data_IF_491925506590
#
_entry.id   IF_491925506590
#
_cell.length_a   1.000
_cell.length_b   1.000
_cell.length_c   1.000
_cell.angle_alpha   90.00
_cell.angle_beta   90.00
_cell.angle_gamma   90.00
#
_symmetry.space_group_name_H-M   'P 1'
#
loop_
_entity.id
_entity.type
_entity.pdbx_description
1 polymer ?
#
# COMPACT_ATOMS: atom_id res chain seq x y z
N UNK A 1 -81.29 9.30 -28.51
CA UNK A 1 -80.05 10.10 -28.04
C UNK A 1 -79.06 9.88 -27.13
N UNK A 2 -79.49 8.84 -26.29
CA UNK A 2 -78.74 8.11 -24.93
C UNK A 2 -77.68 7.08 -25.88
N UNK A 3 -77.84 6.88 -27.27
CA UNK A 3 -76.81 5.94 -27.43
C UNK A 3 -76.17 6.24 -28.52
N UNK A 4 -76.41 7.20 -28.84
CA UNK A 4 -75.01 8.23 -29.62
C UNK A 4 -74.04 8.60 -28.43
N UNK A 5 -74.70 9.23 -27.57
CA UNK A 5 -73.66 9.94 -26.18
C UNK A 5 -72.92 8.75 -25.74
N UNK A 6 -73.39 7.39 -25.82
CA UNK A 6 -72.66 6.19 -25.15
C UNK A 6 -71.35 5.84 -26.26
N UNK A 7 -71.56 6.09 -27.25
CA UNK A 7 -70.71 5.76 -28.23
C UNK A 7 -69.60 6.97 -28.32
N UNK A 8 -69.74 8.14 -28.19
CA UNK A 8 -69.07 9.08 -27.88
C UNK A 8 -68.46 9.05 -26.43
N UNK A 9 -69.02 8.62 -25.58
CA UNK A 9 -68.16 8.50 -24.49
C UNK A 9 -66.96 7.07 -24.25
N UNK A 10 -67.50 6.03 -24.69
CA UNK A 10 -66.44 5.00 -25.19
C UNK A 10 -65.39 5.18 -26.00
N UNK A 11 -65.41 5.70 -27.04
CA UNK A 11 -64.86 6.77 -27.75
C UNK A 11 -63.49 7.68 -27.37
N UNK A 12 -63.89 8.47 -26.32
CA UNK A 12 -63.33 9.16 -25.51
C UNK A 12 -62.38 8.68 -24.67
N UNK A 13 -63.25 7.67 -24.10
CA UNK A 13 -62.14 7.03 -23.19
C UNK A 13 -61.41 5.69 -23.99
N UNK A 14 -61.53 5.79 -25.09
CA UNK A 14 -60.50 4.86 -25.92
C UNK A 14 -58.98 5.77 -26.24
N UNK A 15 -59.40 6.96 -26.77
CA UNK A 15 -58.50 7.90 -26.70
C UNK A 15 -58.07 8.24 -25.66
N UNK A 16 -58.33 8.40 -24.24
CA UNK A 16 -57.54 8.61 -23.06
C UNK A 16 -56.88 7.47 -22.87
N UNK A 17 -57.16 6.04 -22.85
CA UNK A 17 -56.06 4.88 -22.98
C UNK A 17 -55.11 4.80 -23.71
N UNK A 18 -54.86 5.78 -24.94
CA UNK A 18 -53.89 5.51 -25.70
C UNK A 18 -52.55 6.71 -25.74
N UNK A 19 -52.63 7.08 -24.73
CA UNK A 19 -51.65 7.86 -24.05
C UNK A 19 -50.74 6.31 -23.55
N UNK A 20 -49.64 6.75 -24.51
CA UNK A 20 -47.93 5.99 -24.79
C UNK A 20 -47.82 6.43 -23.45
N UNK A 21 -47.35 6.08 -21.98
CA UNK A 21 -46.29 6.32 -21.37
C UNK A 21 -45.14 5.82 -21.67
N UNK A 22 -44.47 6.72 -22.61
CA UNK A 22 -42.81 6.44 -22.83
C UNK A 22 -42.14 6.11 -21.49
N UNK A 23 -42.19 4.84 -21.35
CA UNK A 23 -41.31 4.10 -19.99
C UNK A 23 -39.84 4.65 -20.51
N UNK A 24 -39.49 5.51 -19.59
CA UNK A 24 -38.28 6.19 -19.38
C UNK A 24 -37.34 4.75 -19.23
N UNK A 25 -36.97 4.08 -20.29
CA UNK A 25 -36.31 2.62 -20.02
C UNK A 25 -34.57 3.11 -19.30
N UNK A 26 -34.42 3.05 -17.90
CA UNK A 26 -33.68 3.15 -17.20
C UNK A 26 -32.79 5.23 -17.47
N UNK A 27 -31.90 5.23 -16.35
CA UNK A 27 -31.16 6.42 -16.40
C UNK A 27 -29.65 5.65 -16.36
N UNK A 28 -28.70 6.84 -16.93
CA UNK A 28 -27.21 6.23 -16.96
C UNK A 28 -26.47 7.48 -17.17
N UNK A 29 -25.75 8.19 -16.38
CA UNK A 29 -25.24 9.33 -16.36
C UNK A 29 -23.68 8.97 -15.55
N UNK A 30 -22.87 9.47 -16.47
CA UNK A 30 -21.10 8.93 -16.58
C UNK A 30 -19.88 10.48 -16.61
N UNK A 31 -20.51 11.33 -16.33
CA UNK A 31 -19.49 12.70 -17.09
C UNK A 31 -18.89 12.74 -16.20
N UNK A 32 -19.21 12.49 -14.39
CA UNK A 32 -18.68 12.95 -13.47
C UNK A 32 -17.80 11.13 -12.95
N UNK A 33 -17.26 10.57 -14.47
CA UNK A 33 -17.02 9.21 -14.22
C UNK A 33 -15.30 9.32 -13.74
N UNK A 34 -14.96 8.64 -12.99
CA UNK A 34 -13.32 8.57 -12.68
C UNK A 34 -12.58 7.71 -11.32
N UNK A 35 -11.53 7.12 -11.48
CA UNK A 35 -10.79 6.84 -10.63
C UNK A 35 -10.05 7.85 -9.66
N UNK A 36 -9.88 8.17 -8.51
CA UNK A 36 -9.46 8.33 -7.46
C UNK A 36 -7.79 8.29 -7.86
N UNK A 37 -7.24 7.06 -8.36
CA UNK A 37 -6.00 7.01 -8.73
C UNK A 37 -6.27 6.11 -9.91
N UNK A 38 -5.78 6.73 -11.29
CA UNK A 38 -6.04 6.31 -12.47
C UNK A 38 -4.91 5.28 -12.86
N UNK A 39 -3.62 5.24 -12.07
CA UNK A 39 -2.42 4.44 -12.89
C UNK A 39 -1.99 3.53 -11.45
N UNK A 40 -1.90 2.22 -12.22
CA UNK A 40 -0.90 1.02 -10.94
C UNK A 40 0.27 0.46 -11.72
N UNK A 41 1.64 0.64 -11.46
CA UNK A 41 2.37 -0.36 -11.55
C UNK A 41 2.25 -2.02 -11.06
N UNK A 42 2.66 -2.58 -12.20
CA UNK A 42 2.67 -4.25 -11.85
C UNK A 42 3.95 -4.43 -12.46
N UNK A 43 3.94 -5.99 -12.32
CA UNK A 43 5.24 -6.68 -12.75
C UNK A 43 4.57 -7.58 -13.96
N UNK A 44 5.28 -8.11 -15.07
CA UNK A 44 4.86 -9.01 -16.41
C UNK A 44 5.26 -10.62 -15.69
N UNK A 45 5.73 -10.69 -14.43
CA UNK A 45 5.69 -12.00 -14.07
C UNK A 45 6.38 -11.97 -12.43
N UNK A 46 5.53 -11.96 -11.60
CA UNK A 46 5.36 -12.02 -10.76
C UNK A 46 6.59 -13.01 -9.93
N UNK A 47 6.59 -14.43 -10.08
CA UNK A 47 7.39 -15.17 -10.12
C UNK A 47 8.92 -15.14 -10.31
N UNK A 48 9.03 -14.63 -11.49
CA UNK A 48 10.30 -13.78 -11.71
C UNK A 48 10.97 -12.42 -10.73
N UNK A 49 9.67 -11.86 -10.55
CA UNK A 49 10.30 -10.79 -9.64
C UNK A 49 10.18 -11.13 -8.47
N UNK A 50 9.82 -11.98 -7.83
CA UNK A 50 9.78 -12.35 -6.38
C UNK A 50 11.30 -13.44 -6.26
N UNK A 51 12.04 -14.17 -7.42
CA UNK A 51 13.41 -14.44 -7.79
C UNK A 51 14.62 -13.37 -7.35
N UNK A 52 14.18 -12.31 -8.50
CA UNK A 52 14.64 -11.09 -7.77
C UNK A 52 14.96 -10.55 -7.09
N UNK A 53 13.94 -10.53 -6.22
CA UNK A 53 14.03 -9.78 -4.68
C UNK A 53 14.96 -11.05 -3.56
N UNK A 54 14.26 -12.03 -3.77
CA UNK A 54 15.10 -13.16 -2.99
C UNK A 54 16.19 -13.22 -3.12
N UNK A 55 17.31 -12.68 -4.65
CA UNK A 55 18.58 -12.92 -4.62
C UNK A 55 19.02 -11.29 -4.33
N UNK A 56 18.43 -10.65 -4.64
CA UNK A 56 18.69 -8.71 -3.96
C UNK A 56 18.72 -9.06 -1.83
N UNK A 57 17.95 -9.94 -1.67
CA UNK A 57 18.24 -10.37 -0.66
C UNK A 57 19.30 -10.80 0.22
N UNK A 58 20.06 -11.63 -0.72
CA UNK A 58 21.19 -12.90 -0.52
C UNK A 58 22.20 -11.89 -0.36
N UNK A 59 22.55 -10.82 -1.74
CA UNK A 59 23.45 -10.22 -1.98
C UNK A 59 23.48 -9.32 -0.96
N UNK A 60 22.43 -8.75 -0.39
CA UNK A 60 22.09 -7.57 1.50
C UNK A 60 22.88 -8.18 2.12
N UNK A 61 22.45 -9.69 2.70
CA UNK A 61 22.88 -10.45 3.75
C UNK A 61 24.21 -10.55 3.27
N UNK A 62 24.76 -11.09 2.19
CA UNK A 62 26.63 -11.78 1.85
C UNK A 62 27.31 -10.09 2.23
N UNK A 63 27.00 -8.99 1.59
CA UNK A 63 27.11 -7.70 1.58
C UNK A 63 27.17 -7.03 3.36
N UNK A 64 26.31 -7.29 3.99
CA UNK A 64 26.19 -6.62 4.94
C UNK A 64 26.54 -8.05 6.32
N UNK A 65 27.11 -8.89 6.05
CA UNK A 65 27.22 -9.62 7.60
C UNK A 65 28.17 -9.50 8.25
N UNK A 66 28.86 -8.95 7.90
CA UNK A 66 30.11 -8.43 9.00
C UNK A 66 29.28 -7.20 10.21
N UNK A 67 28.89 -6.30 9.52
CA UNK A 67 28.18 -5.21 10.00
C UNK A 67 26.57 -5.93 10.81
N UNK A 68 25.79 -6.90 10.38
CA UNK A 68 24.61 -7.60 11.39
C UNK A 68 25.36 -8.29 12.54
N UNK A 69 26.23 -8.70 12.19
CA UNK A 69 27.52 -9.37 13.42
C UNK A 69 27.31 -8.62 14.03
N UNK A 70 28.54 -7.37 13.81
CA UNK A 70 28.72 -6.24 14.92
C UNK A 70 27.36 -5.77 15.47
N UNK A 71 26.25 -5.26 14.65
CA UNK A 71 24.95 -4.59 15.14
C UNK A 71 24.69 -6.19 16.46
N UNK A 72 24.68 -7.84 16.21
CA UNK A 72 24.38 -8.19 16.88
C UNK A 72 25.00 -8.36 18.18
N UNK A 73 26.35 -8.26 18.06
CA UNK A 73 26.94 -7.77 19.21
C UNK A 73 27.05 -7.18 20.26
N UNK A 74 26.58 -5.79 19.71
CA UNK A 74 26.25 -4.57 20.64
C UNK A 74 25.38 -4.64 20.89
N UNK A 75 24.32 -5.28 20.57
CA UNK A 75 22.89 -5.25 21.06
C UNK A 75 22.59 -6.68 22.56
N UNK A 76 23.44 -7.87 22.52
CA UNK A 76 24.07 -8.75 22.94
C UNK A 76 24.81 -8.03 24.30
N UNK A 77 25.93 -7.29 24.34
CA UNK A 77 26.74 -6.10 24.77
C UNK A 77 25.84 -5.26 25.91
N UNK A 78 24.93 -4.96 25.11
CA UNK A 78 23.48 -3.58 25.85
C UNK A 78 23.01 -4.39 26.98
N UNK A 79 22.17 -5.70 26.49
CA UNK A 79 21.21 -6.51 27.09
C UNK A 79 22.35 -6.76 28.09
N UNK A 80 23.08 -7.52 28.19
CA UNK A 80 24.31 -7.97 28.99
C UNK A 80 24.78 -6.90 30.52
N UNK A 81 24.76 -5.90 29.74
CA UNK A 81 25.27 -4.64 30.54
C UNK A 81 24.24 -4.16 31.23
N UNK A 82 23.24 -4.13 30.67
CA UNK A 82 21.79 -3.66 31.56
C UNK A 82 21.34 -5.13 32.82
N UNK A 83 21.17 -5.92 32.24
CA UNK A 83 20.90 -7.02 33.85
C UNK A 83 22.02 -7.16 34.51
N UNK A 84 23.22 -7.00 34.36
CA UNK A 84 24.53 -6.74 35.16
C UNK A 84 24.18 -5.48 36.14
N UNK A 85 23.89 -4.44 35.58
CA UNK A 85 23.51 -3.09 36.51
C UNK A 85 21.92 -3.02 37.33
N UNK A 86 21.30 -3.97 36.77
CA UNK A 86 20.00 -3.72 37.27
C UNK A 86 20.19 -4.34 38.64
N UNK A 87 21.00 -5.49 39.30
CA UNK A 87 20.98 -6.23 39.98
C UNK A 87 22.45 -5.50 40.62
N UNK A 88 23.24 -4.38 40.50
CA UNK A 88 24.26 -3.94 40.92
C UNK A 88 23.93 -2.89 41.88
N UNK A 89 24.29 -3.33 43.45
CA UNK A 89 24.60 -2.05 44.38
C UNK A 89 25.53 -1.06 43.88
N UNK A 90 26.33 -1.02 43.39
CA UNK A 90 26.74 0.24 42.45
C UNK A 90 26.16 0.92 41.43
N UNK A 91 25.07 0.48 40.90
CA UNK A 91 24.54 0.96 40.34
C UNK A 91 23.38 2.46 41.21
N UNK A 92 22.91 1.52 41.90
CA UNK A 92 21.59 2.48 43.17
C UNK A 92 22.70 3.03 43.99
N UNK A 93 23.80 2.86 44.52
CA UNK A 93 24.46 3.84 45.43
C UNK A 93 24.98 5.05 44.08
N UNK A 94 25.03 5.14 42.88
CA UNK A 94 24.97 5.99 41.69
C UNK A 94 23.95 7.11 41.87
N UNK A 95 22.74 6.03 41.90
CA UNK A 95 21.48 6.40 41.41
C UNK A 95 21.08 7.78 42.94
N UNK A 96 21.65 7.11 44.36
CA UNK A 96 21.54 7.64 45.02
C UNK A 96 22.36 8.98 45.60
N UNK A 97 23.20 8.66 45.05
CA UNK A 97 23.84 9.82 45.21
C UNK A 97 24.13 11.10 44.33
N UNK A 98 23.32 10.62 43.05
CA UNK A 98 22.65 11.79 42.24
C UNK A 98 21.22 12.31 42.66
N UNK A 99 20.77 12.06 43.65
CA UNK A 99 19.54 12.11 44.47
C UNK A 99 18.30 11.83 43.45
N UNK A 100 18.34 10.63 42.86
CA UNK A 100 17.65 10.07 42.36
C UNK A 100 16.38 9.43 43.17
N UNK A 101 16.50 9.38 44.32
CA UNK A 101 15.73 8.56 45.87
C UNK A 101 14.75 10.20 46.17
N UNK A 102 16.00 11.10 46.62
CA UNK A 102 15.34 12.72 46.88
C UNK A 102 14.36 12.56 45.77
N UNK A 103 14.30 13.09 44.71
CA UNK A 103 13.39 13.43 43.61
C UNK A 103 12.62 12.54 43.77
N UNK A 104 12.61 11.22 43.78
CA UNK A 104 11.35 10.81 43.85
C UNK A 104 10.57 10.25 44.90
N UNK A 105 10.95 10.46 45.97
CA UNK A 105 10.21 11.29 47.07
C UNK A 105 9.81 12.62 47.19
N UNK A 106 9.91 13.59 46.31
CA UNK A 106 9.14 14.65 46.25
C UNK A 106 8.44 14.76 44.95
N UNK A 107 8.02 13.56 44.26
CA UNK A 107 7.26 13.45 43.04
C UNK A 107 5.79 12.71 43.88
N UNK A 108 6.18 11.31 44.62
CA UNK A 108 5.21 10.88 45.77
C UNK A 108 4.62 11.66 46.40
N UNK A 109 5.56 12.81 46.84
CA UNK A 109 4.65 14.02 48.22
C UNK A 109 3.94 14.73 47.43
N UNK A 110 3.74 15.08 46.18
CA UNK A 110 3.26 15.86 45.41
C UNK A 110 4.08 17.25 45.24
N UNK A 111 5.55 17.33 45.64
CA UNK A 111 6.29 18.60 45.27
C UNK A 111 7.11 18.86 44.41
N UNK A 112 7.05 18.08 43.51
CA UNK A 112 7.29 18.57 42.04
C UNK A 112 6.27 17.53 40.72
N UNK A 113 6.00 19.06 39.58
CA UNK A 113 5.21 18.22 38.70
C UNK A 113 5.30 16.80 38.08
N UNK A 114 4.80 16.47 37.18
CA UNK A 114 5.04 14.83 36.55
C UNK A 114 6.17 15.26 35.41
N UNK A 115 6.06 16.36 35.15
CA UNK A 115 6.95 16.61 33.72
C UNK A 115 8.54 17.57 34.25
N UNK A 116 8.78 17.94 35.52
CA UNK A 116 9.70 17.70 36.10
C UNK A 116 10.40 16.72 37.02
N UNK A 117 9.62 15.95 37.08
CA UNK A 117 10.02 14.22 37.16
C UNK A 117 11.09 13.70 36.48
N UNK A 118 9.59 13.50 35.29
CA UNK A 118 10.45 13.11 34.05
C UNK A 118 11.88 13.86 33.32
N UNK A 119 11.76 15.34 33.85
CA UNK A 119 13.01 15.86 33.16
C UNK A 119 14.49 15.42 34.10
N UNK A 120 14.25 15.32 35.22
CA UNK A 120 15.11 15.17 36.22
C UNK A 120 15.40 13.57 36.62
N UNK A 121 15.17 13.23 36.20
CA UNK A 121 15.33 11.14 35.44
C UNK A 121 15.83 11.20 35.09
N UNK A 122 15.74 11.66 33.68
CA UNK A 122 16.16 11.78 32.42
C UNK A 122 17.23 12.21 32.11
N UNK A 123 17.96 12.95 33.20
CA UNK A 123 19.19 14.03 33.59
C UNK A 123 20.12 12.80 34.21
N UNK A 124 19.52 12.20 35.57
CA UNK A 124 20.18 10.88 36.05
C UNK A 124 20.62 9.72 35.50
N UNK A 125 19.61 9.57 34.93
CA UNK A 125 19.95 8.33 33.67
C UNK A 125 20.98 8.29 32.48
N UNK A 126 21.23 9.25 31.97
CA UNK A 126 22.23 9.93 30.88
C UNK A 126 23.38 9.99 31.70
N UNK A 127 23.25 10.68 32.99
CA UNK A 127 24.73 10.59 33.78
C UNK A 127 25.42 9.33 33.91
N UNK A 128 23.86 8.29 34.45
CA UNK A 128 24.40 6.82 34.88
C UNK A 128 24.78 6.01 33.24
N UNK A 129 24.16 6.32 32.42
CA UNK A 129 24.61 5.84 31.36
C UNK A 129 26.07 5.79 30.35
N UNK A 130 26.22 7.14 30.87
CA UNK A 130 27.40 7.50 30.46
C UNK A 130 28.57 7.16 31.54
N UNK A 131 28.43 6.96 32.72
CA UNK A 131 29.09 6.49 33.78
C UNK A 131 29.34 5.00 33.47
N UNK A 132 28.11 4.55 33.43
CA UNK A 132 28.61 3.01 33.19
C UNK A 132 28.55 2.15 31.56
N UNK A 133 29.10 3.06 30.88
CA UNK A 133 29.10 3.40 29.12
C UNK A 133 28.33 2.85 28.39
N UNK A 134 26.69 2.69 29.03
CA UNK A 134 25.60 2.63 28.00
C UNK A 134 26.05 3.47 26.88
N UNK A 135 25.94 4.56 26.50
CA UNK A 135 26.12 6.07 26.02
C UNK A 135 26.65 5.45 24.92
N UNK A 136 28.31 5.27 24.73
CA UNK A 136 29.22 4.71 23.98
C UNK A 136 28.71 3.41 23.32
N UNK A 137 28.11 2.52 24.12
CA UNK A 137 27.54 1.14 23.24
C UNK A 137 26.02 1.48 22.48
N UNK A 138 25.37 2.21 22.72
CA UNK A 138 24.30 3.01 22.20
C UNK A 138 24.41 3.73 20.62
N UNK A 139 25.63 4.67 21.14
CA UNK A 139 26.41 5.43 19.74
C UNK A 139 26.60 4.57 18.84
N UNK A 140 27.51 3.87 19.52
CA UNK A 140 28.32 2.64 18.27
C UNK A 140 27.46 1.93 17.34
N UNK A 141 26.12 1.23 18.38
CA UNK A 141 24.87 0.29 17.72
C UNK A 141 24.12 1.42 16.58
N UNK A 142 24.05 2.55 17.15
CA UNK A 142 22.93 3.53 16.40
C UNK A 142 24.18 4.05 14.91
N UNK A 143 25.35 4.12 15.25
CA UNK A 143 26.17 4.37 13.62
C UNK A 143 26.44 2.59 12.82
N UNK A 144 25.91 2.16 13.85
CA UNK A 144 26.04 0.49 12.99
C UNK A 144 24.92 0.19 11.69
N UNK A 145 23.93 0.98 12.44
CA UNK A 145 22.64 0.27 12.43
C UNK A 145 22.13 1.64 11.10
N UNK A 146 22.43 2.67 11.13
CA UNK A 146 22.81 3.84 10.01
C UNK A 146 23.51 3.28 9.04
N UNK A 147 24.63 2.80 9.56
CA UNK A 147 25.80 2.36 8.28
C UNK A 147 24.74 1.26 7.60
N UNK A 148 23.71 0.33 8.13
CA UNK A 148 23.48 -0.63 7.47
C UNK A 148 22.19 0.18 6.62
N UNK A 149 21.52 1.17 7.37
CA UNK A 149 20.44 1.19 6.15
C UNK A 149 20.59 2.34 4.98
N UNK A 150 21.75 2.98 5.39
CA UNK A 150 22.58 3.90 4.25
C UNK A 150 22.97 2.59 3.06
N UNK A 151 23.72 1.16 3.57
CA UNK A 151 23.80 0.34 2.53
C UNK A 151 22.55 -0.13 1.70
N UNK A 152 21.52 -0.26 2.37
CA UNK A 152 20.53 -0.11 1.93
C UNK A 152 19.54 0.61 0.95
N UNK A 153 19.64 1.68 1.30
CA UNK A 153 19.48 2.88 0.14
C UNK A 153 20.27 2.52 -0.41
N UNK A 154 21.71 2.46 -0.61
CA UNK A 154 22.40 2.57 -1.83
C UNK A 154 22.30 1.66 -2.60
N UNK A 155 21.77 -0.09 -2.48
CA UNK A 155 21.48 -1.02 -3.04
C UNK A 155 20.00 -0.63 -3.70
N UNK A 156 19.38 0.41 -3.45
CA UNK A 156 18.04 0.96 -3.89
C UNK A 156 16.87 0.04 -3.68
N UNK A 157 16.79 -0.64 -1.96
CA UNK A 157 16.17 -1.39 -1.49
C UNK A 157 15.24 -0.55 -0.45
N UNK A 158 16.02 0.55 -0.17
CA UNK A 158 15.26 1.67 0.72
C UNK A 158 15.60 1.23 2.39
N UNK A 159 15.31 -0.36 2.87
CA UNK A 159 15.50 -0.89 3.90
C UNK A 159 15.26 -2.63 3.89
N UNK A 160 15.75 -3.32 4.79
CA UNK A 160 16.22 -4.88 4.67
C UNK A 160 14.23 -5.23 5.19
N UNK A 161 13.60 -4.33 5.76
CA UNK A 161 12.33 -4.27 6.28
C UNK A 161 11.13 -4.06 4.99
N UNK A 162 11.43 -2.92 4.30
CA UNK A 162 11.06 -2.61 2.56
C UNK A 162 10.76 -4.26 1.86
N UNK A 163 12.16 -4.80 1.57
CA UNK A 163 12.62 -5.73 0.83
C UNK A 163 11.64 -7.51 1.50
N UNK A 164 11.67 -7.36 2.63
CA UNK A 164 11.04 -8.49 3.07
C UNK A 164 9.41 -8.73 2.87
N UNK A 165 9.06 -7.23 3.46
CA UNK A 165 7.83 -6.85 3.26
C UNK A 165 7.24 -6.83 1.83
N UNK A 166 7.85 -6.80 0.70
CA UNK A 166 7.97 -6.76 -0.31
C UNK A 166 7.82 -8.21 -0.89
N UNK A 167 8.73 -9.30 -0.69
CA UNK A 167 9.23 -10.56 -0.57
C UNK A 167 7.48 -11.19 -0.26
N UNK A 168 7.17 -10.51 0.76
CA UNK A 168 5.95 -11.65 1.68
C UNK A 168 4.66 -11.11 0.72
N UNK A 169 4.37 -9.90 0.26
CA UNK A 169 3.95 -9.75 -0.63
C UNK A 169 3.37 -10.04 -1.68
N UNK A 170 4.20 -10.15 -2.39
CA UNK A 170 4.85 -11.01 -3.77
C UNK A 170 4.54 -12.71 -3.63
N UNK A 171 4.87 -12.96 -2.46
CA UNK A 171 4.90 -14.79 -2.30
C UNK A 171 3.39 -14.72 -2.17
N UNK A 172 2.43 -14.57 -1.24
CA UNK A 172 1.26 -14.50 -1.01
C UNK A 172 0.52 -14.04 -2.21
N UNK A 173 1.10 -13.07 -2.94
CA UNK A 173 0.23 -12.90 -4.41
C UNK A 173 0.43 -14.03 -5.13
N UNK A 174 1.56 -14.95 -5.40
CA UNK A 174 1.72 -16.06 -6.06
C UNK A 174 0.77 -16.98 -5.52
N UNK A 175 1.08 -17.36 -4.20
CA UNK A 175 0.95 -18.19 -3.75
C UNK A 175 -1.09 -18.75 -3.68
N UNK A 176 -1.48 -17.68 -3.42
CA UNK A 176 -3.17 -17.07 -3.61
C UNK A 176 -3.62 -16.76 -4.98
N UNK A 177 -2.71 -16.42 -6.04
CA UNK A 177 -3.13 -15.92 -7.52
C UNK A 177 -3.71 -14.88 -7.77
N UNK A 178 -3.64 -14.11 -6.77
CA UNK A 178 -4.30 -13.15 -6.32
C UNK A 178 -3.68 -11.96 -7.33
N UNK A 179 -4.73 -11.59 -8.34
CA UNK A 179 -5.18 -10.10 -9.15
C UNK A 179 -4.54 -8.98 -8.97
N UNK A 180 -3.75 -8.00 -9.73
CA UNK A 180 -3.75 -6.64 -9.61
C UNK A 180 -5.23 -6.26 -9.72
N UNK A 181 -5.89 -5.04 -8.77
CA UNK A 181 -6.70 -4.43 -8.76
C UNK A 181 -6.09 -3.39 -8.80
N UNK A 182 -7.63 -2.39 -9.31
CA UNK A 182 -7.62 -0.42 -8.63
C UNK A 182 -8.50 -0.45 -7.77
N UNK A 183 -8.77 0.71 -7.29
CA UNK A 183 -9.68 1.07 -7.11
C UNK A 183 -11.42 1.37 -7.39
N UNK A 184 -12.39 1.25 -6.92
CA UNK A 184 -13.81 1.24 -7.41
C UNK A 184 -13.58 2.90 -8.50
N UNK A 185 -14.38 2.60 -9.79
CA UNK A 185 -14.49 3.49 -10.29
C UNK A 185 -15.74 4.54 -9.60
N UNK A 186 -15.60 6.12 -9.35
CA UNK A 186 -16.37 7.12 -8.48
C UNK A 186 -17.02 7.78 -10.25
N UNK A 187 -18.38 8.33 -9.50
CA UNK A 187 -19.03 9.12 -10.84
C UNK A 187 -19.63 8.56 -11.50
N UNK A 188 -20.21 7.32 -11.52
CA UNK A 188 -21.12 6.67 -12.36
C UNK A 188 -22.54 6.78 -11.63
N UNK A 189 -23.39 6.54 -12.49
CA UNK A 189 -24.91 6.99 -12.06
C UNK A 189 -25.79 6.37 -12.77
N UNK A 190 -26.95 5.27 -11.89
CA UNK A 190 -27.54 4.85 -13.49
C UNK A 190 -28.88 3.81 -12.69
N UNK A 191 -29.53 3.11 -13.81
CA UNK A 191 -30.74 2.41 -12.91
C UNK A 191 -29.69 1.02 -12.97
N UNK A 192 -30.01 0.57 -11.93
CA UNK A 192 -29.18 -0.87 -11.66
C UNK A 192 -30.03 -2.18 -12.09
N UNK A 193 -29.38 -3.53 -12.74
CA UNK A 193 -27.60 -3.36 -12.90
C UNK A 193 -26.93 -2.48 -13.92
N UNK A 194 -25.72 -2.29 -13.11
CA UNK A 194 -24.79 -1.52 -13.87
C UNK A 194 -23.59 -2.58 -14.59
N UNK A 195 -23.63 -2.81 -15.74
CA UNK A 195 -22.59 -3.59 -16.41
C UNK A 195 -21.50 -3.04 -16.72
N UNK A 196 -20.43 -3.76 -16.37
CA UNK A 196 -19.05 -2.58 -17.09
C UNK A 196 -18.48 -3.82 -17.78
N UNK A 197 -17.57 -3.48 -19.13
CA UNK A 197 -16.72 -4.60 -19.61
C UNK A 197 -15.39 -3.83 -20.40
N UNK A 198 -14.66 -4.30 -20.20
CA UNK A 198 -13.34 -3.93 -20.91
C UNK A 198 -13.84 -3.80 -22.21
N UNK A 199 -13.40 -2.55 -23.31
CA UNK A 199 -13.62 -2.67 -24.88
C UNK A 199 -12.52 -2.36 -25.25
N UNK A 200 -11.59 -1.84 -24.69
CA UNK A 200 -9.55 -1.05 -25.22
C UNK A 200 -9.24 -1.15 -24.29
N UNK A 201 -8.27 -1.76 -24.82
CA UNK A 201 -6.28 -0.95 -24.39
C UNK A 201 -5.76 -0.82 -25.09
N UNK A 202 -5.46 0.51 -24.50
CA UNK A 202 -4.54 1.41 -25.81
C UNK A 202 -3.02 0.98 -25.11
N UNK A 203 -1.93 0.90 -26.15
CA UNK A 203 -0.26 1.07 -26.02
C UNK A 203 0.52 1.23 -26.97
N UNK A 204 1.72 1.40 -27.12
CA UNK A 204 2.90 1.59 -28.12
C UNK A 204 2.86 0.76 -29.20
N UNK A 205 2.45 -0.66 -28.21
CA UNK A 205 2.75 -2.05 -28.90
C UNK A 205 1.32 -2.16 -29.39
N UNK A 206 0.64 -2.01 -30.47
CA UNK A 206 -0.80 -2.70 -30.40
C UNK A 206 -0.77 -4.51 -30.45
N UNK A 207 0.57 -5.13 -30.96
CA UNK A 207 0.07 -6.33 -30.56
C UNK A 207 0.53 -6.60 -28.98
N UNK A 208 1.09 -6.17 -28.53
CA UNK A 208 0.67 -6.37 -26.33
C UNK A 208 -0.20 -5.88 -26.31
N UNK A 209 -0.48 -5.02 -26.65
CA UNK A 209 -2.51 -4.86 -26.25
C UNK A 209 -3.42 -5.78 -25.97
N UNK A 210 -3.59 -6.52 -27.25
CA UNK A 210 -4.03 -7.60 -27.79
C UNK A 210 -3.64 -8.55 -26.57
N UNK A 211 -2.84 -8.99 -26.45
CA UNK A 211 -2.18 -9.93 -25.35
C UNK A 211 -1.95 -9.91 -23.85
N UNK A 212 -2.71 -8.49 -23.24
CA UNK A 212 -2.35 -7.61 -21.83
C UNK A 212 -4.19 -7.90 -21.92
N UNK A 213 -5.08 -7.26 -23.04
CA UNK A 213 -6.39 -7.38 -23.19
C UNK A 213 -6.92 -9.20 -22.64
N UNK A 214 -6.37 -10.09 -22.85
CA UNK A 214 -7.00 -11.04 -22.30
C UNK A 214 -6.75 -11.93 -20.95
N UNK A 215 -5.78 -10.86 -20.08
CA UNK A 215 -6.00 -11.00 -18.83
C UNK A 215 -6.37 -9.67 -17.93
N UNK A 216 -6.85 -8.91 -18.66
CA UNK A 216 -8.26 -8.15 -18.09
C UNK A 216 -9.04 -8.34 -17.80
N UNK A 217 -9.71 -7.93 -16.95
CA UNK A 217 -11.60 -7.74 -16.71
C UNK A 217 -11.93 -6.29 -15.61
N UNK A 218 -12.98 -6.32 -15.31
CA UNK A 218 -13.57 -5.76 -14.30
C UNK A 218 -14.89 -6.07 -13.74
N UNK A 219 -14.54 -5.67 -12.97
CA UNK A 219 -15.97 -5.96 -11.58
C UNK A 219 -17.48 -5.29 -11.86
N UNK A 220 -18.12 -5.55 -11.19
CA UNK A 220 -19.82 -5.29 -11.27
C UNK A 220 -19.42 -3.52 -10.70
N UNK A 221 -18.60 -3.10 -9.87
CA UNK A 221 -17.93 -1.73 -9.04
C UNK A 221 -17.25 -1.23 -10.11
N UNK A 222 -16.94 -1.72 -11.47
CA UNK A 222 -16.12 -0.78 -12.20
C UNK A 222 -14.91 -1.10 -11.63
N UNK A 223 -14.48 -1.91 -10.55
CA UNK A 223 -12.86 -2.24 -10.22
C UNK A 223 -12.14 -3.03 -11.30
N UNK A 224 -11.26 -2.50 -12.00
CA UNK A 224 -10.09 -3.42 -13.15
C UNK A 224 -9.65 -4.12 -12.15
N UNK A 225 -9.24 -5.29 -12.82
CA UNK A 225 -8.30 -6.44 -12.63
C UNK A 225 -7.30 -7.17 -13.81
N UNK A 226 -5.98 -7.32 -13.03
CA UNK A 226 -5.26 -7.54 -14.33
C UNK A 226 -4.90 -8.83 -13.43
N UNK A 227 -4.89 -10.15 -14.23
CA UNK A 227 -4.07 -11.51 -13.64
C UNK A 227 -3.00 -11.32 -13.04
N UNK A 228 -2.12 -12.02 -12.56
CA UNK A 228 -1.07 -11.57 -11.97
C UNK A 228 0.15 -11.70 -13.05
N UNK A 229 0.03 -12.61 -13.70
CA UNK A 229 1.05 -13.24 -14.94
C UNK A 229 0.55 -12.85 -16.11
N UNK A 230 1.33 -11.99 -17.13
CA UNK A 230 0.52 -11.59 -17.89
C UNK A 230 1.58 -11.53 -19.16
N UNK A 231 2.96 -11.67 -19.10
CA UNK A 231 3.78 -11.99 -19.73
C UNK A 231 4.01 -11.15 -21.45
N UNK A 232 3.66 -9.77 -20.91
CA UNK A 232 3.79 -8.56 -22.07
C UNK A 232 4.92 -7.91 -21.90
N UNK A 233 5.46 -7.33 -22.90
CA UNK A 233 6.43 -5.83 -22.71
C UNK A 233 6.19 -5.17 -21.49
N UNK A 234 7.21 -4.77 -21.24
CA UNK A 234 7.01 -3.23 -20.39
C UNK A 234 6.79 -2.17 -20.61
N UNK A 235 5.80 -1.16 -20.01
CA UNK A 235 5.17 -0.09 -21.26
C UNK A 235 3.56 0.16 -20.33
N UNK A 236 3.07 1.21 -20.90
CA UNK A 236 1.85 1.65 -20.69
C UNK A 236 0.46 0.95 -21.36
N UNK A 237 -0.19 0.72 -20.28
CA UNK A 237 -1.68 -0.18 -20.87
C UNK A 237 -2.79 0.29 -20.74
N UNK A 238 -3.54 1.69 -21.40
CA UNK A 238 -4.71 2.47 -20.96
C UNK A 238 -5.84 1.81 -21.54
N UNK A 239 -6.70 1.45 -20.58
CA UNK A 239 -7.53 0.54 -20.36
C UNK A 239 -9.08 1.76 -20.94
N UNK A 240 -10.08 1.84 -21.62
CA UNK A 240 -11.23 2.25 -21.92
C UNK A 240 -12.48 0.94 -21.48
N UNK A 241 -13.67 1.85 -20.41
CA UNK A 241 -14.79 1.12 -20.53
C UNK A 241 -16.25 1.26 -20.96
N UNK A 242 -16.90 0.40 -21.08
CA UNK A 242 -18.21 0.59 -21.57
C UNK A 242 -18.97 0.42 -20.57
N UNK A 243 -19.93 0.95 -19.77
CA UNK A 243 -21.03 0.83 -18.98
C UNK A 243 -22.27 0.76 -19.75
N UNK A 244 -23.04 -0.36 -19.63
CA UNK A 244 -24.68 -0.34 -19.99
C UNK A 244 -25.46 -0.98 -18.81
N UNK A 245 -26.38 -0.44 -18.88
CA UNK A 245 -27.91 -0.32 -18.45
C UNK A 245 -28.92 -1.13 -19.32
N UNK A 246 -30.29 -0.95 -18.58
CA UNK A 246 -31.62 -1.30 -19.32
C UNK A 246 -31.67 -0.29 -20.68
N UNK A 247 -31.25 -0.17 -21.76
CA UNK A 247 -31.57 0.81 -22.62
C UNK A 247 -30.37 2.07 -22.91
N UNK A 248 -29.33 1.84 -22.38
CA UNK A 248 -28.40 2.41 -22.31
C UNK A 248 -27.36 1.77 -22.48
N UNK A 249 -26.37 2.73 -23.57
CA UNK A 249 -24.77 2.78 -23.48
C UNK A 249 -24.06 3.39 -23.28
N UNK A 250 -23.00 3.77 -22.30
CA UNK A 250 -21.78 4.79 -22.53
C UNK A 250 -20.21 4.27 -22.23
N UNK A 251 -19.43 4.56 -23.03
CA UNK A 251 -18.35 4.31 -23.49
C UNK A 251 -17.44 5.84 -22.69
N UNK A 252 -16.78 5.11 -21.84
CA UNK A 252 -15.67 5.78 -21.16
C UNK A 252 -13.89 5.52 -21.65
N UNK A 253 -13.30 6.40 -22.29
CA UNK A 253 -12.66 6.47 -22.91
C UNK A 253 -11.32 6.44 -22.35
N UNK A 254 -10.04 5.55 -22.25
CA UNK A 254 -8.71 6.02 -21.57
C UNK A 254 -8.88 5.82 -20.09
N UNK A 255 -9.37 5.56 -19.27
CA UNK A 255 -9.93 5.78 -17.71
C UNK A 255 -8.92 5.72 -16.86
N UNK A 256 -8.01 4.37 -17.40
CA UNK A 256 -7.16 4.08 -16.09
C UNK A 256 -5.59 3.03 -16.76
N UNK A 257 -4.53 3.38 -16.43
CA UNK A 257 -3.59 2.91 -16.94
C UNK A 257 -2.51 2.34 -16.13
N UNK A 258 -2.14 0.90 -16.59
CA UNK A 258 -1.08 -0.02 -15.92
C UNK A 258 0.22 -0.24 -16.83
N UNK A 259 0.76 0.18 -15.85
CA UNK A 259 2.39 0.56 -16.31
C UNK A 259 2.89 -0.92 -15.32
N UNK A 260 3.14 -1.24 -16.72
CA UNK A 260 3.89 -2.77 -16.58
C UNK A 260 5.39 -2.26 -16.58
N UNK A 261 5.88 -2.55 -14.90
CA UNK A 261 7.24 -2.25 -14.70
C UNK A 261 8.51 -3.10 -15.71
N UNK A 262 9.68 -2.72 -16.40
CA UNK A 262 10.38 -3.64 -16.65
C UNK A 262 11.09 -4.36 -15.19
N UNK A 263 11.72 -5.71 -15.71
CA UNK A 263 12.15 -6.27 -14.63
C UNK A 263 13.45 -5.34 -14.41
N UNK A 264 13.91 -5.02 -12.99
CA UNK A 264 14.75 -3.76 -13.47
C UNK A 264 16.40 -5.22 -13.30
N UNK A 265 17.01 -4.89 -14.47
CA UNK A 265 17.90 -5.00 -14.61
C UNK A 265 19.04 -4.49 -13.83
N UNK A 266 19.59 -5.43 -13.04
CA UNK A 266 20.91 -4.86 -12.35
C UNK A 266 21.66 -4.11 -13.35
N UNK A 267 22.20 -3.02 -13.17
CA UNK A 267 23.29 -2.47 -13.08
C UNK A 267 24.23 -2.76 -12.33
N UNK A 268 25.02 -3.69 -12.60
CA UNK A 268 26.40 -4.45 -12.41
C UNK A 268 27.25 -3.62 -12.81
N UNK A 269 27.23 -2.21 -11.98
CA UNK A 269 28.82 -1.49 -12.46
C UNK A 269 30.36 -2.50 -12.18
N UNK A 270 30.64 -2.78 -13.29
CA UNK A 270 31.73 -3.32 -13.25
C UNK A 270 32.76 -2.29 -13.02
N UNK A 271 33.55 -2.29 -12.12
CA UNK A 271 34.69 -1.36 -12.22
C UNK A 271 35.56 -2.17 -10.97
#
# INVERSE_FOLDING_TARGET
MIRNTIYLIATSITWLLLACQDITIGYLESDAAKYTIDTLHIVANAKSELQRLKVIEIDFYSATSTLQDKIAGLEEELDELQDKLDGSDEYWDAYDELGGTDIEEQFWNDEISFEEYTRLIDQINKELDDKFGITALKESLNEAKTTLENLATEMGIGSLEILKKQIAEYQQKIDYKLPWTSAKIEGVQGTQPLLFTVIRIKSTNTSEAEKFMNHVGVLGDGTIYVELDVNVIPGNYTVSLQIENEGRTKILNDMFTFVVDAPIQETLTEE
#
